data_IF_397346308341
#
_entry.id   IF_397346308341
#
_cell.length_a   1.000
_cell.length_b   1.000
_cell.length_c   1.000
_cell.angle_alpha   90.00
_cell.angle_beta   90.00
_cell.angle_gamma   90.00
#
_symmetry.space_group_name_H-M   'P 1'
#
loop_
_entity.id
_entity.type
_entity.pdbx_description
1 polymer ?
#
# COMPACT_ATOMS: atom_id res chain seq x y z
N UNK A 1 -21.11 13.05 -2.45
CA UNK A 1 -21.63 12.23 -1.33
C UNK A 1 -20.09 11.40 -1.56
N UNK A 2 -19.80 11.32 -0.56
CA UNK A 2 -18.09 10.13 -0.20
C UNK A 2 -19.34 8.75 0.34
N UNK A 3 -18.66 7.81 -0.88
CA UNK A 3 -18.54 6.27 -0.82
C UNK A 3 -17.72 5.68 -0.06
N UNK A 4 -17.41 5.01 1.05
CA UNK A 4 -16.63 4.32 1.52
C UNK A 4 -17.37 2.52 0.78
N UNK A 5 -15.87 1.88 0.21
CA UNK A 5 -16.14 0.66 0.12
C UNK A 5 -14.66 -0.15 0.70
N UNK A 6 -15.19 -1.02 2.07
CA UNK A 6 -14.40 -1.53 2.82
C UNK A 6 -13.82 -2.70 2.07
N UNK A 7 -11.94 -2.81 1.73
CA UNK A 7 -11.40 -3.88 1.24
C UNK A 7 -11.68 -5.20 2.48
N UNK A 8 -12.10 -6.15 1.85
CA UNK A 8 -11.80 -7.54 2.13
C UNK A 8 -10.09 -8.40 1.18
N UNK A 9 -9.33 -9.06 1.84
CA UNK A 9 -8.50 -10.27 1.40
C UNK A 9 -9.23 -10.73 0.27
N UNK A 10 -10.28 -11.23 0.67
CA UNK A 10 -11.29 -12.67 -0.10
C UNK A 10 -11.58 -11.42 -1.70
N UNK A 11 -11.92 -10.01 -1.68
CA UNK A 11 -11.73 -9.38 -3.34
C UNK A 11 -10.43 -9.19 -4.13
N UNK A 12 -9.27 -9.75 -3.40
CA UNK A 12 -8.28 -10.22 -4.37
C UNK A 12 -8.16 -11.40 -5.00
N UNK A 13 -7.89 -11.96 -5.88
CA UNK A 13 -7.82 -12.84 -6.55
C UNK A 13 -6.48 -12.96 -8.16
N UNK A 14 -6.43 -13.93 -8.58
CA UNK A 14 -5.19 -13.99 -9.20
C UNK A 14 -5.92 -13.28 -10.85
N UNK A 15 -7.33 -13.01 -11.13
CA UNK A 15 -7.66 -12.66 -12.25
C UNK A 15 -8.11 -11.07 -11.65
N UNK A 16 -7.68 -10.34 -12.50
CA UNK A 16 -8.51 -8.64 -12.29
C UNK A 16 -9.56 -8.62 -12.32
N UNK A 17 -10.24 -7.83 -11.29
CA UNK A 17 -11.67 -7.70 -11.40
C UNK A 17 -11.94 -6.30 -11.07
N UNK A 18 -13.15 -5.43 -11.76
CA UNK A 18 -13.37 -4.11 -11.06
C UNK A 18 -14.38 -4.21 -10.06
N UNK A 19 -13.64 -3.04 -8.97
CA UNK A 19 -14.50 -2.68 -8.04
C UNK A 19 -14.95 -1.33 -7.85
N UNK A 20 -15.04 -0.55 -8.72
CA UNK A 20 -15.49 1.05 -8.64
C UNK A 20 -15.10 1.40 -10.02
N UNK A 21 -15.91 2.66 -10.36
CA UNK A 21 -15.68 3.78 -11.21
C UNK A 21 -16.32 5.31 -10.78
N UNK A 22 -15.58 6.07 -10.74
CA UNK A 22 -16.24 7.56 -10.28
C UNK A 22 -15.41 8.28 -11.25
N UNK A 23 -15.58 9.75 -11.99
CA UNK A 23 -15.15 10.83 -12.03
C UNK A 23 -14.16 10.29 -13.38
N UNK A 24 -13.91 9.82 -14.14
CA UNK A 24 -12.74 9.12 -14.64
C UNK A 24 -11.94 8.16 -14.32
N UNK A 25 -11.84 7.58 -13.10
CA UNK A 25 -10.92 6.97 -12.31
C UNK A 25 -12.00 5.54 -12.34
N UNK A 26 -11.05 4.55 -12.66
CA UNK A 26 -11.13 2.89 -12.28
C UNK A 26 -10.28 2.54 -11.35
N UNK A 27 -11.08 1.75 -10.62
CA UNK A 27 -10.39 0.63 -9.49
C UNK A 27 -10.71 -0.81 -9.92
N UNK A 28 -9.92 -1.30 -9.78
CA UNK A 28 -10.04 -3.04 -9.96
C UNK A 28 -8.46 -3.72 -8.94
N UNK A 29 -9.16 -5.37 -8.70
CA UNK A 29 -8.18 -5.77 -7.40
C UNK A 29 -8.00 -6.98 -8.03
N UNK A 30 -6.65 -7.22 -7.46
CA UNK A 30 -6.14 -8.51 -8.29
C UNK A 30 -5.18 -8.89 -7.37
N UNK A 31 -4.27 -10.45 -7.41
CA UNK A 31 -3.18 -10.78 -6.31
C UNK A 31 -2.26 -11.07 -7.18
N UNK A 32 -0.75 -10.18 -6.78
CA UNK A 32 -0.13 -11.13 -7.34
C UNK A 32 0.63 -12.44 -7.31
N UNK A 33 1.58 -13.38 -8.25
CA UNK A 33 1.60 -14.93 -8.16
C UNK A 33 2.60 -14.83 -6.53
N UNK A 34 2.92 -13.95 -6.12
CA UNK A 34 3.77 -13.46 -4.56
C UNK A 34 2.86 -13.95 -4.02
N UNK A 35 1.45 -14.01 -4.09
CA UNK A 35 0.31 -13.81 -3.04
C UNK A 35 0.10 -12.33 -2.31
N UNK A 36 0.65 -11.54 -2.86
CA UNK A 36 0.26 -10.32 -2.43
C UNK A 36 -1.11 -9.51 -3.14
N UNK A 37 -1.97 -8.74 -2.23
CA UNK A 37 -2.98 -7.82 -2.98
C UNK A 37 -2.65 -6.91 -3.56
N UNK A 38 -3.54 -6.34 -4.50
CA UNK A 38 -2.73 -4.64 -5.48
C UNK A 38 -4.21 -4.36 -5.33
N UNK A 39 -4.30 -3.20 -5.03
CA UNK A 39 -5.50 -2.32 -5.83
C UNK A 39 -4.82 -1.71 -7.08
N UNK A 40 -5.57 -1.69 -7.85
CA UNK A 40 -5.07 -0.50 -9.23
C UNK A 40 -6.03 0.70 -9.37
N UNK A 41 -5.45 1.40 -9.33
CA UNK A 41 -6.31 2.87 -9.73
C UNK A 41 -5.48 3.68 -11.05
N UNK A 42 -6.58 3.59 -11.75
CA UNK A 42 -6.70 4.43 -12.88
C UNK A 42 -7.13 6.20 -13.15
N UNK A 43 -6.53 6.37 -14.05
CA UNK A 43 -7.32 7.76 -14.57
C UNK A 43 -6.93 8.13 -15.66
N UNK A 44 -7.63 9.17 -16.31
CA UNK A 44 -6.82 9.26 -17.81
C UNK A 44 -5.38 9.44 -18.36
N UNK A 45 -4.70 9.85 -17.22
CA UNK A 45 -3.50 9.93 -17.70
C UNK A 45 -2.53 8.49 -17.49
N UNK A 46 -2.91 7.92 -16.52
CA UNK A 46 -1.91 6.57 -16.25
C UNK A 46 -2.65 5.53 -14.63
N UNK A 47 -1.72 5.48 -13.61
CA UNK A 47 -2.30 4.43 -13.08
C UNK A 47 -1.08 4.50 -11.98
N UNK A 48 -1.77 4.01 -10.59
CA UNK A 48 -0.82 3.48 -9.56
C UNK A 48 -1.58 1.81 -9.29
N UNK A 49 -0.46 1.06 -8.59
CA UNK A 49 -0.42 0.09 -8.13
C UNK A 49 -0.26 0.10 -6.50
N UNK A 50 -1.07 0.00 -5.78
CA UNK A 50 -1.34 0.58 -3.84
C UNK A 50 -1.04 -0.82 -3.19
N UNK A 51 -1.08 -1.60 -1.82
CA UNK A 51 -0.39 -2.54 -1.66
C UNK A 51 -1.49 -2.10 -0.79
N UNK A 52 -2.96 -2.65 0.10
CA UNK A 52 -3.79 -2.30 0.91
C UNK A 52 -3.43 -2.77 2.32
N UNK A 53 -2.61 -4.20 2.05
CA UNK A 53 -2.58 -4.89 3.36
C UNK A 53 -0.70 -4.85 3.29
N UNK A 54 0.01 -4.28 2.59
CA UNK A 54 1.48 -4.12 3.28
C UNK A 54 1.96 -2.65 2.95
N UNK A 55 2.04 -2.49 3.89
CA UNK A 55 2.85 -0.78 4.20
C UNK A 55 2.34 0.27 3.36
N UNK A 56 1.15 -0.15 3.44
CA UNK A 56 0.29 0.77 2.20
C UNK A 56 1.12 1.50 0.97
N UNK A 57 1.75 0.86 0.51
CA UNK A 57 2.66 0.93 -0.29
C UNK A 57 2.01 1.67 -1.68
N UNK A 58 2.84 2.27 -2.73
CA UNK A 58 2.88 2.06 -3.85
C UNK A 58 3.60 1.68 -4.61
N UNK A 59 3.64 0.45 -5.10
CA UNK A 59 3.87 -0.80 -5.93
C UNK A 59 4.52 0.26 -7.25
N UNK A 60 3.80 0.45 -7.92
CA UNK A 60 3.99 0.80 -9.31
C UNK A 60 3.20 2.18 -9.01
N UNK A 61 4.04 3.04 -10.13
CA UNK A 61 3.28 4.12 -10.73
C UNK A 61 3.57 4.64 -12.27
N UNK A 62 2.78 5.16 -12.94
CA UNK A 62 3.46 5.24 -14.57
C UNK A 62 2.18 6.00 -14.31
N UNK A 63 2.70 6.78 -15.64
CA UNK A 63 2.03 8.18 -15.93
C UNK A 63 2.65 8.68 -17.13
N UNK A 64 2.06 8.97 -18.10
CA UNK A 64 2.04 9.74 -19.65
C UNK A 64 3.03 8.76 -20.59
N UNK A 65 2.96 7.45 -20.03
CA UNK A 65 3.90 6.44 -20.81
C UNK A 65 5.32 6.09 -20.02
N UNK A 66 5.50 6.85 -18.99
CA UNK A 66 6.58 6.57 -18.00
C UNK A 66 6.58 5.55 -16.92
N UNK A 67 7.03 5.18 -16.83
CA UNK A 67 6.93 4.06 -15.35
C UNK A 67 8.10 5.50 -14.75
N UNK A 68 7.41 5.73 -13.07
CA UNK A 68 7.67 6.58 -12.16
C UNK A 68 8.99 6.19 -11.39
N UNK A 69 8.84 4.16 -11.51
CA UNK A 69 9.28 3.53 -10.59
C UNK A 69 11.17 3.55 -10.56
N UNK A 70 11.57 3.14 -9.42
CA UNK A 70 13.65 2.55 -9.72
C UNK A 70 13.18 1.71 -10.41
N UNK A 71 14.04 1.12 -11.14
CA UNK A 71 14.34 -0.24 -11.80
C UNK A 71 14.97 -0.94 -10.38
N UNK A 72 14.06 -1.93 -10.11
CA UNK A 72 14.23 -3.03 -9.15
C UNK A 72 14.46 -4.54 -9.61
N UNK A 73 15.29 -5.08 -8.55
CA UNK A 73 15.64 -6.58 -9.05
C UNK A 73 14.28 -7.44 -8.45
N UNK A 74 12.93 -6.62 -8.19
CA UNK A 74 11.94 -7.70 -7.57
C UNK A 74 10.82 -6.90 -8.45
N UNK A 75 10.29 -8.02 -9.41
CA UNK A 75 9.36 -8.25 -10.48
C UNK A 75 7.80 -7.77 -10.05
N UNK A 76 7.44 -8.26 -8.69
CA UNK A 76 6.36 -8.67 -7.73
C UNK A 76 7.04 -8.13 -6.25
N UNK A 77 5.74 -7.71 -5.42
CA UNK A 77 6.12 -7.72 -3.92
C UNK A 77 6.18 -8.91 -3.36
N UNK A 78 7.13 -9.04 -2.21
CA UNK A 78 7.24 -10.23 -2.03
C UNK A 78 6.51 -10.66 -0.34
N UNK A 79 5.74 -11.28 -0.07
CA UNK A 79 4.93 -11.56 1.59
C UNK A 79 6.37 -11.66 2.61
N UNK A 80 6.83 -10.58 2.57
CA UNK A 80 7.97 -10.52 4.32
C UNK A 80 7.87 -9.25 4.55
N UNK A 81 8.11 -9.13 5.72
CA UNK A 81 7.68 -7.57 6.43
C UNK A 81 9.34 -7.43 6.82
N UNK A 82 10.51 -8.22 6.04
CA UNK A 82 11.79 -7.18 6.21
C UNK A 82 11.78 -6.03 4.96
N UNK A 83 12.17 -5.32 5.22
CA UNK A 83 12.72 -4.31 4.15
C UNK A 83 12.75 -4.26 2.70
N UNK A 84 14.56 -4.69 3.05
CA UNK A 84 15.44 -4.91 2.12
C UNK A 84 14.88 -6.21 1.08
N UNK A 85 13.93 -6.92 1.49
CA UNK A 85 13.50 -8.45 0.51
C UNK A 85 12.33 -7.78 -0.02
N UNK A 86 12.12 -7.15 -0.24
CA UNK A 86 10.71 -6.44 -1.02
C UNK A 86 10.70 -4.91 -2.11
N UNK A 87 12.68 -4.49 -1.96
CA UNK A 87 12.36 -3.07 -2.03
C UNK A 87 12.34 -2.67 -3.63
N UNK A 88 11.08 -2.50 -4.13
CA UNK A 88 10.47 -2.21 -5.31
C UNK A 88 9.69 -1.04 -5.51
N UNK A 89 9.11 -0.65 -4.52
CA UNK A 89 7.87 0.32 -4.39
C UNK A 89 8.23 1.96 -4.89
N UNK A 90 7.58 2.43 -5.53
CA UNK A 90 7.54 3.25 -6.10
C UNK A 90 7.31 4.82 -4.23
N UNK A 91 6.53 4.28 -3.59
CA UNK A 91 6.52 5.04 -2.06
C UNK A 91 6.06 4.27 -1.57
N UNK A 92 6.94 4.72 0.13
CA UNK A 92 6.88 3.84 1.40
C UNK A 92 6.56 4.75 2.56
N UNK A 93 6.31 4.33 3.56
CA UNK A 93 6.05 5.05 4.79
C UNK A 93 6.87 4.50 5.78
N UNK A 94 8.03 5.08 5.89
CA UNK A 94 9.06 4.64 7.31
C UNK A 94 8.02 4.82 8.47
N UNK A 95 8.91 3.89 9.39
CA UNK A 95 8.16 3.19 10.53
C UNK A 95 8.12 4.45 11.68
N UNK A 96 7.35 4.15 12.53
CA UNK A 96 7.22 4.87 13.81
C UNK A 96 8.66 4.50 14.75
N UNK A 97 9.27 3.48 15.28
CA UNK A 97 9.93 2.99 16.08
C UNK A 97 11.48 2.81 15.61
N UNK A 98 11.53 3.69 14.13
CA UNK A 98 12.77 3.68 13.70
C UNK A 98 12.55 4.43 12.53
N UNK A 99 14.00 5.26 11.85
CA UNK A 99 13.56 5.82 10.78
C UNK A 99 15.26 6.39 10.52
N UNK A 100 15.65 5.61 9.17
CA UNK A 100 16.76 5.64 8.58
C UNK A 100 17.61 4.81 9.03
N UNK A 101 19.42 4.49 8.80
CA UNK A 101 20.03 3.39 8.68
C UNK A 101 20.13 2.99 10.36
N UNK A 102 20.83 2.06 10.76
CA UNK A 102 21.12 1.48 11.86
C UNK A 102 22.47 2.31 12.37
N UNK A 103 22.83 2.46 13.67
CA UNK A 103 23.48 3.25 14.33
C UNK A 103 24.83 1.69 14.85
N UNK A 104 25.99 2.05 15.49
CA UNK A 104 26.39 1.06 15.78
C UNK A 104 26.13 0.13 17.23
N UNK A 105 25.07 0.58 18.12
CA UNK A 105 24.60 0.25 18.96
C UNK A 105 22.95 -0.01 18.64
N UNK A 106 22.30 0.76 17.35
CA UNK A 106 21.34 0.54 17.34
C UNK A 106 20.48 -0.37 16.39
N UNK A 107 19.88 -1.47 16.47
CA UNK A 107 19.11 -2.40 16.20
C UNK A 107 17.48 -2.60 15.43
N UNK A 108 17.15 -1.31 15.16
CA UNK A 108 15.82 -1.41 14.32
C UNK A 108 16.06 -1.68 13.21
N UNK A 109 14.81 -1.93 12.64
CA UNK A 109 14.82 -2.30 10.92
C UNK A 109 15.05 -1.59 10.39
N UNK A 110 15.77 -1.11 9.21
CA UNK A 110 16.19 0.10 8.60
C UNK A 110 14.65 0.69 7.36
N UNK A 111 14.35 1.73 8.07
CA UNK A 111 12.93 2.50 8.09
C UNK A 111 11.66 1.88 8.58
N UNK A 112 12.41 1.53 9.51
CA UNK A 112 11.25 0.71 10.72
C UNK A 112 10.19 -0.19 9.90
N UNK A 113 9.09 -0.48 11.05
CA UNK A 113 8.40 -1.61 10.76
C UNK A 113 6.92 -1.23 9.46
N UNK A 114 7.35 0.12 9.43
CA UNK A 114 5.49 0.48 8.79
C UNK A 114 6.44 0.35 6.65
N UNK A 115 7.29 0.25 6.61
CA UNK A 115 7.23 0.11 5.08
C UNK A 115 6.26 -1.37 4.64
N UNK A 116 6.61 -2.62 5.21
CA UNK A 116 5.97 -3.53 4.76
C UNK A 116 4.99 -4.24 6.18
N UNK A 117 4.00 -3.49 6.73
CA UNK A 117 3.54 -3.99 8.01
C UNK A 117 2.22 -4.31 7.30
N UNK A 118 1.86 -5.77 7.78
CA UNK A 118 0.56 -5.98 7.58
C UNK A 118 -1.13 -5.38 7.96
N UNK A 119 -1.17 -4.10 7.53
CA UNK A 119 -2.48 -3.63 7.68
C UNK A 119 -3.29 -4.55 7.77
N UNK A 120 -4.19 -4.01 9.00
CA UNK A 120 -5.25 -5.23 8.65
C UNK A 120 -6.52 -4.94 8.64
N UNK A 121 -6.53 -3.26 7.88
CA UNK A 121 -7.65 -2.70 7.47
C UNK A 121 -7.55 -2.22 6.72
N UNK A 122 -8.01 -1.92 5.35
CA UNK A 122 -7.99 -1.26 4.41
C UNK A 122 -9.50 -1.10 3.57
N UNK A 123 -9.60 0.30 3.35
CA UNK A 123 -10.61 1.14 2.35
C UNK A 123 -10.57 2.27 1.53
N UNK A 124 -11.67 2.40 0.19
CA UNK A 124 -11.78 3.27 0.28
C UNK A 124 -12.44 4.15 -0.43
N UNK A 125 -12.43 5.48 -0.07
CA UNK A 125 -13.32 6.52 -0.27
C UNK A 125 -13.37 7.23 -1.62
N UNK A 126 -14.27 6.92 -1.94
CA UNK A 126 -14.83 7.88 -3.60
C UNK A 126 -15.71 9.15 -3.43
N UNK A 127 -14.99 10.21 -3.53
CA UNK A 127 -15.98 11.62 -3.70
C UNK A 127 -15.72 12.12 -5.06
N UNK A 128 -17.15 11.80 -5.73
CA UNK A 128 -17.21 12.59 -6.72
C UNK A 128 -17.70 14.14 -6.79
N UNK A 129 -17.76 14.76 -5.71
CA UNK A 129 -18.16 16.30 -5.72
C UNK A 129 -16.37 16.81 -5.51
N UNK A 130 -15.85 15.85 -4.58
CA UNK A 130 -14.37 16.72 -4.69
C UNK A 130 -13.51 16.04 -5.81
N UNK A 131 -13.97 15.36 -6.86
CA UNK A 131 -12.90 14.62 -7.56
C UNK A 131 -12.30 13.49 -7.25
N UNK A 132 -11.82 13.03 -5.94
CA UNK A 132 -10.80 12.01 -5.27
C UNK A 132 -11.04 11.02 -5.14
N UNK A 133 -9.91 10.28 -5.40
CA UNK A 133 -10.15 8.77 -4.46
C UNK A 133 -9.11 8.83 -3.34
N UNK A 134 -9.23 8.42 -2.15
CA UNK A 134 -8.78 8.26 -1.38
C UNK A 134 -8.35 6.59 -0.96
N UNK A 135 -7.52 6.14 -0.66
CA UNK A 135 -7.01 4.81 0.16
C UNK A 135 -6.56 4.97 1.38
N UNK A 136 -6.94 4.11 2.01
CA UNK A 136 -7.23 4.29 3.90
C UNK A 136 -7.34 2.82 4.36
N UNK A 137 -6.99 3.38 5.59
CA UNK A 137 -6.31 2.14 6.11
C UNK A 137 -6.39 1.68 7.61
N UNK A 138 -6.33 1.34 8.34
CA UNK A 138 -5.78 1.32 9.96
C UNK A 138 -4.73 -0.05 10.00
N UNK A 139 -3.30 0.31 11.25
CA UNK A 139 -2.47 -0.44 11.55
C UNK A 139 -2.21 -0.44 12.91
N UNK A 140 -2.45 -1.42 13.55
CA UNK A 140 -2.14 -1.95 14.88
C UNK A 140 -0.61 -2.09 15.07
N UNK A 141 0.08 -1.88 15.57
CA UNK A 141 1.51 -2.14 15.93
C UNK A 141 1.48 -3.22 17.43
N UNK A 142 1.96 -4.30 17.60
CA UNK A 142 2.09 -4.40 19.28
C UNK A 142 3.39 -5.18 19.32
N UNK A 143 3.76 -4.87 20.05
CA UNK A 143 5.23 -6.24 20.50
C UNK A 143 5.28 -6.01 21.94
N UNK A 144 4.90 -6.98 22.36
CA UNK A 144 4.74 -7.47 24.42
C UNK A 144 6.27 -6.70 25.07
N UNK A 145 5.74 -5.68 25.90
CA UNK A 145 6.95 -5.36 26.57
C UNK A 145 8.15 -4.10 26.09
N UNK A 146 7.40 -3.64 24.95
CA UNK A 146 8.20 -2.76 24.65
C UNK A 146 7.28 -1.48 23.25
N UNK A 147 6.56 -1.88 22.22
CA UNK A 147 5.68 -1.13 21.92
C UNK A 147 4.39 -1.34 21.73
N UNK A 148 2.98 -0.38 21.75
CA UNK A 148 1.66 -0.79 21.30
C UNK A 148 1.22 0.60 20.60
N UNK A 149 0.76 1.11 19.60
CA UNK A 149 0.30 1.85 18.95
C UNK A 149 -0.65 1.33 17.85
N UNK A 150 -1.61 2.62 17.59
CA UNK A 150 -2.59 2.35 16.47
C UNK A 150 -2.60 3.78 15.68
N UNK A 151 -2.22 3.39 13.82
CA UNK A 151 -2.05 3.96 13.26
C UNK A 151 -3.43 4.31 11.93
N UNK A 152 -4.72 4.95 12.60
CA UNK A 152 -5.64 4.90 12.08
C UNK A 152 -5.04 6.56 10.69
N UNK A 153 -5.78 5.98 9.30
CA UNK A 153 -6.10 7.13 8.05
C UNK A 153 -7.35 7.42 8.28
N UNK A 154 -7.80 8.32 8.81
CA UNK A 154 -9.24 8.70 8.98
C UNK A 154 -8.84 10.00 8.01
N UNK A 155 -10.30 10.08 6.66
CA UNK A 155 -10.71 10.38 6.07
C UNK A 155 -10.25 11.68 4.78
#
# INVERSE_FOLDING_TARGET
MTVRIDLARAMFGERERPLASMGGFSLSTFRFDSGIEALRVRNRRGEILVLPFKGHQIWRAAFDGRDLTMKSMFDEPVPTTTYLETYGAFFIHCGITGMGPEGPEDRHPLHGELPNAPFQKGWVLLDEAAGTVTIAGSYQYTVAFSTNYWRPRNT
#
